data_IF_895877762480
#
_entry.id   IF_895877762480
#
_cell.length_a   1.000
_cell.length_b   1.000
_cell.length_c   1.000
_cell.angle_alpha   90.00
_cell.angle_beta   90.00
_cell.angle_gamma   90.00
#
_symmetry.space_group_name_H-M   'P 1'
#
loop_
_entity.id
_entity.type
_entity.pdbx_description
1 polymer ?
#
# COMPACT_ATOMS: atom_id res chain seq x y z
N UNK A 1 19.78 -15.66 -9.77
CA UNK A 1 19.46 -14.74 -9.94
C UNK A 1 18.05 -14.07 -8.98
N UNK A 2 17.59 -13.23 -8.30
CA UNK A 2 16.54 -12.77 -8.00
C UNK A 2 16.24 -11.43 -8.75
N UNK A 3 15.04 -12.29 -9.62
CA UNK A 3 14.22 -11.70 -10.91
C UNK A 3 13.23 -11.06 -10.14
N UNK A 4 12.94 -9.54 -10.38
CA UNK A 4 12.05 -9.15 -10.35
C UNK A 4 10.60 -9.95 -10.70
N UNK A 5 9.70 -10.19 -9.68
CA UNK A 5 8.75 -11.37 -9.81
C UNK A 5 7.24 -10.13 -9.60
N UNK A 6 6.41 -11.00 -10.13
CA UNK A 6 4.99 -9.89 -9.94
C UNK A 6 3.94 -11.05 -9.60
N UNK A 7 3.10 -10.82 -9.08
CA UNK A 7 1.94 -11.99 -8.77
C UNK A 7 0.99 -11.96 -10.13
N UNK A 8 0.75 -10.59 -10.60
CA UNK A 8 0.14 -11.15 -12.43
C UNK A 8 1.41 -10.78 -13.42
N UNK A 9 0.62 -11.08 -14.23
CA UNK A 9 1.80 -11.08 -15.76
C UNK A 9 2.52 -9.72 -15.63
N UNK A 10 4.01 -9.62 -15.61
CA UNK A 10 4.85 -8.40 -15.41
C UNK A 10 3.84 -7.49 -16.99
N UNK A 11 3.97 -8.13 -18.30
CA UNK A 11 3.75 -7.38 -19.06
C UNK A 11 2.18 -6.50 -18.76
N UNK A 12 1.19 -7.08 -18.24
CA UNK A 12 0.19 -6.53 -18.16
C UNK A 12 0.19 -5.78 -16.95
N UNK A 13 0.74 -5.61 -15.98
CA UNK A 13 1.32 -4.38 -14.83
C UNK A 13 2.10 -3.57 -15.64
N UNK A 14 2.93 -4.16 -16.67
CA UNK A 14 3.73 -2.84 -17.47
C UNK A 14 2.86 -2.32 -18.43
N UNK A 15 2.26 -2.98 -19.09
CA UNK A 15 0.94 -2.41 -19.78
C UNK A 15 -0.18 -1.21 -19.16
N UNK A 16 -0.47 -1.61 -18.38
CA UNK A 16 -1.46 -1.16 -17.17
C UNK A 16 -0.35 0.05 -16.99
N UNK A 17 0.64 0.35 -16.29
CA UNK A 17 1.85 1.96 -15.79
C UNK A 17 1.46 2.77 -16.59
N UNK A 18 1.88 2.05 -17.87
CA UNK A 18 1.82 2.41 -19.60
C UNK A 18 0.97 3.75 -20.21
N UNK A 19 -0.39 2.32 -20.00
CA UNK A 19 -1.55 3.29 -20.22
C UNK A 19 -1.70 4.29 -19.13
N UNK A 20 -1.95 4.11 -18.11
CA UNK A 20 -1.82 5.05 -16.91
C UNK A 20 -1.03 6.29 -17.06
N UNK A 21 0.01 6.48 -17.56
CA UNK A 21 1.20 7.70 -17.21
C UNK A 21 0.72 8.28 -18.81
N UNK A 22 -0.03 7.28 -19.76
CA UNK A 22 -0.32 8.26 -21.12
C UNK A 22 -1.70 8.55 -21.22
N UNK A 23 -2.53 8.38 -19.76
CA UNK A 23 -3.79 9.33 -20.20
C UNK A 23 -3.95 9.72 -18.69
N UNK A 24 -2.87 10.03 -17.91
CA UNK A 24 -2.81 10.28 -16.27
C UNK A 24 -1.98 11.24 -16.50
N UNK A 25 -1.98 12.76 -16.09
CA UNK A 25 -0.58 13.70 -15.58
C UNK A 25 0.52 13.21 -13.99
N UNK A 26 1.57 13.84 -14.35
CA UNK A 26 2.25 13.62 -12.92
C UNK A 26 1.72 13.77 -12.13
N UNK A 27 0.61 13.95 -11.26
CA UNK A 27 0.63 14.10 -10.06
C UNK A 27 -0.80 12.63 -9.89
N UNK A 28 -0.89 12.07 -10.35
CA UNK A 28 -1.39 10.58 -10.76
C UNK A 28 -0.92 9.33 -10.79
N UNK A 29 1.03 10.13 -10.59
CA UNK A 29 1.67 8.09 -11.07
C UNK A 29 1.70 7.38 -9.47
N UNK A 30 1.54 8.16 -8.53
CA UNK A 30 1.51 7.25 -7.25
C UNK A 30 -0.12 6.44 -7.28
N UNK A 31 -0.75 6.90 -7.62
CA UNK A 31 -1.92 6.05 -7.66
C UNK A 31 -2.10 4.67 -8.89
N UNK A 32 -1.74 5.40 -10.02
CA UNK A 32 -1.50 4.63 -11.38
C UNK A 32 -0.44 3.99 -11.42
N UNK A 33 0.81 3.54 -10.61
CA UNK A 33 1.88 2.98 -10.53
C UNK A 33 2.12 2.47 -9.16
N UNK A 34 2.69 3.37 -8.61
CA UNK A 34 3.41 3.38 -7.52
C UNK A 34 2.64 1.99 -6.18
N UNK A 35 1.33 2.34 -6.16
CA UNK A 35 0.71 2.03 -4.96
C UNK A 35 0.17 0.41 -5.24
N UNK A 36 -0.17 0.42 -6.59
CA UNK A 36 -0.51 -0.99 -7.43
C UNK A 36 0.34 -1.83 -7.18
N UNK A 37 1.94 -1.26 -7.95
CA UNK A 37 3.00 -2.04 -7.56
C UNK A 37 3.81 -2.79 -6.45
N UNK A 38 3.90 -1.47 -5.41
CA UNK A 38 4.17 -2.16 -4.08
C UNK A 38 3.10 -2.92 -3.66
N UNK A 39 2.01 -3.72 -3.96
CA UNK A 39 1.45 -4.51 -3.75
C UNK A 39 1.64 -5.41 -4.50
N UNK A 40 1.75 -5.68 -5.52
CA UNK A 40 1.95 -6.64 -6.74
C UNK A 40 3.44 -7.16 -6.55
N UNK A 41 4.49 -6.44 -6.58
CA UNK A 41 5.51 -7.23 -6.01
C UNK A 41 5.98 -7.82 -5.52
N UNK A 42 6.41 -9.11 -5.78
CA UNK A 42 6.74 -10.36 -5.23
C UNK A 42 7.95 -10.57 -4.48
N UNK A 43 7.97 -10.13 -2.78
CA UNK A 43 8.55 -10.08 -2.03
C UNK A 43 8.07 -9.33 -0.91
N UNK A 44 7.06 -8.02 -1.37
CA UNK A 44 6.34 -7.13 -0.39
C UNK A 44 5.97 -7.88 0.10
N UNK A 45 4.88 -8.67 -0.30
CA UNK A 45 3.84 -9.99 0.52
C UNK A 45 4.48 -10.41 1.75
N UNK A 46 5.73 -10.72 1.61
CA UNK A 46 6.41 -11.55 2.83
C UNK A 46 6.74 -10.74 3.82
N UNK A 47 7.44 -8.94 3.18
CA UNK A 47 7.50 -8.00 4.56
C UNK A 47 6.42 -7.44 4.92
N UNK A 48 5.24 -7.18 4.38
CA UNK A 48 4.12 -7.14 4.90
C UNK A 48 3.55 -8.01 6.03
N UNK A 49 3.17 -9.67 5.73
CA UNK A 49 2.96 -10.76 6.76
C UNK A 49 3.99 -10.92 7.25
N UNK A 50 5.13 -10.39 7.25
CA UNK A 50 6.10 -11.09 8.72
C UNK A 50 5.68 -9.62 9.81
N UNK A 51 5.58 -8.24 9.27
CA UNK A 51 5.45 -7.26 9.89
C UNK A 51 3.85 -7.01 10.87
N UNK A 52 2.59 -8.13 10.20
CA UNK A 52 2.03 -8.19 10.65
C UNK A 52 1.73 -9.12 11.72
N UNK A 53 2.59 -10.35 11.44
CA UNK A 53 2.50 -11.46 12.58
C UNK A 53 3.76 -11.18 13.64
N UNK A 54 4.78 -10.17 13.40
CA UNK A 54 5.13 -9.72 14.13
C UNK A 54 4.64 -9.11 15.34
N UNK A 55 3.06 -8.02 14.63
CA UNK A 55 2.42 -6.82 15.75
C UNK A 55 1.09 -8.20 16.35
N UNK A 56 0.95 -9.54 16.24
CA UNK A 56 0.48 -10.79 16.39
C UNK A 56 0.84 -11.31 17.51
N UNK A 57 2.35 -11.72 17.61
CA UNK A 57 2.95 -12.37 18.14
C UNK A 57 4.10 -12.10 18.92
N UNK A 58 4.79 -10.68 18.98
CA UNK A 58 5.69 -10.51 19.47
C UNK A 58 5.50 -9.91 20.65
N UNK A 59 6.01 -9.59 22.11
CA UNK A 59 5.24 -9.02 23.33
C UNK A 59 5.96 -7.71 23.93
N UNK A 60 5.50 -6.55 23.85
CA UNK A 60 5.71 -5.04 23.74
C UNK A 60 5.06 -4.48 22.94
N UNK A 61 5.62 -3.27 22.58
CA UNK A 61 5.11 -2.16 21.91
C UNK A 61 6.26 -2.65 20.84
N UNK A 62 5.62 -2.22 19.40
CA UNK A 62 6.79 -2.26 18.27
C UNK A 62 6.31 -0.96 17.64
N UNK A 63 7.94 -0.58 16.72
CA UNK A 63 7.57 0.77 16.11
C UNK A 63 8.21 -0.14 14.27
N UNK A 64 6.79 -0.09 13.78
CA UNK A 64 7.41 -0.20 11.82
C UNK A 64 7.63 0.98 11.33
N UNK A 65 8.48 1.07 10.71
CA UNK A 65 9.26 2.45 9.79
C UNK A 65 9.39 1.73 7.93
N UNK A 66 9.49 2.95 7.47
CA UNK A 66 10.02 2.93 6.04
C UNK A 66 10.98 4.03 5.95
N UNK A 67 11.16 4.34 5.05
CA UNK A 67 12.30 6.04 4.73
C UNK A 67 11.50 7.27 5.27
N UNK A 68 10.80 7.19 4.87
CA UNK A 68 9.49 8.33 4.96
C UNK A 68 8.58 8.29 5.81
N UNK A 69 8.25 7.16 6.72
CA UNK A 69 7.20 6.61 7.46
C UNK A 69 6.09 6.98 6.92
N UNK A 70 5.30 7.25 5.56
CA UNK A 70 3.67 7.42 4.89
C UNK A 70 3.78 6.54 4.02
N UNK A 71 4.34 6.00 3.35
CA UNK A 71 3.70 4.88 1.97
C UNK A 71 3.62 3.56 2.60
N UNK A 72 4.92 2.51 2.54
CA UNK A 72 5.43 1.41 2.79
C UNK A 72 4.38 0.92 4.19
N UNK A 73 4.71 2.11 5.50
CA UNK A 73 4.13 2.28 6.33
C UNK A 73 2.92 2.46 6.69
N UNK A 74 2.10 3.67 6.03
CA UNK A 74 0.79 3.76 6.14
C UNK A 74 -0.26 3.02 5.12
N UNK A 75 0.19 1.80 4.37
CA UNK A 75 -0.10 0.81 3.47
C UNK A 75 -0.51 -0.14 4.69
N UNK A 76 0.92 -1.02 5.54
CA UNK A 76 0.56 -1.78 6.52
C UNK A 76 -0.17 -1.59 7.60
N UNK A 77 -0.29 -0.25 8.57
CA UNK A 77 -1.19 0.00 9.06
C UNK A 77 -2.87 0.09 8.88
N UNK A 78 -2.81 0.46 7.46
CA UNK A 78 -4.19 0.74 6.32
C UNK A 78 -4.91 -1.01 6.49
N UNK A 79 -3.99 -2.04 6.34
CA UNK A 79 -3.73 -3.09 6.06
C UNK A 79 -4.67 -3.67 7.50
N UNK A 80 -3.89 -3.84 8.52
CA UNK A 80 -3.95 -3.83 9.95
C UNK A 80 -4.87 -3.20 10.38
N UNK A 81 -5.17 -2.66 10.78
CA UNK A 81 -6.35 -1.48 11.01
C UNK A 81 -7.66 -2.44 10.93
N UNK A 82 -7.50 -1.80 9.17
CA UNK A 82 -8.91 -3.00 8.34
C UNK A 82 -8.87 -4.20 9.04
N UNK A 83 -8.12 -5.17 9.38
CA UNK A 83 -8.48 -6.69 9.31
C UNK A 83 -8.81 -6.30 10.97
N UNK A 84 -8.33 -5.66 11.74
CA UNK A 84 -8.62 -5.36 12.82
C UNK A 84 -10.41 -4.84 13.50
N UNK A 85 -11.11 -5.01 12.17
CA UNK A 85 -12.28 -4.15 12.00
C UNK A 85 -12.63 -2.92 12.14
N UNK A 86 -11.48 -2.14 12.06
CA UNK A 86 -11.71 -0.36 12.31
C UNK A 86 -11.99 -0.23 10.88
N UNK A 87 -13.13 1.40 11.36
CA UNK A 87 -14.00 1.68 9.89
C UNK A 87 -13.08 2.62 9.08
N UNK A 88 -13.64 2.17 7.47
CA UNK A 88 -12.60 2.46 6.49
C UNK A 88 -12.82 3.91 6.97
N UNK A 89 -12.83 4.93 7.17
CA UNK A 89 -13.07 6.13 7.11
C UNK A 89 -12.18 6.73 8.19
N UNK A 90 -12.08 6.04 8.98
CA UNK A 90 -10.65 6.01 10.42
C UNK A 90 -9.53 5.44 9.59
N UNK A 91 -9.31 5.10 9.25
CA UNK A 91 -8.52 3.85 8.44
C UNK A 91 -7.81 5.43 7.38
N UNK A 92 -8.28 5.70 6.65
CA UNK A 92 -8.41 7.28 5.78
C UNK A 92 -7.48 8.22 6.37
N UNK A 93 -8.24 8.24 7.75
CA UNK A 93 -7.93 9.66 8.00
C UNK A 93 -6.59 9.49 8.85
N UNK A 94 -6.50 8.45 9.24
CA UNK A 94 -5.17 7.95 9.93
C UNK A 94 -3.57 8.10 9.04
N UNK A 95 -4.11 7.55 7.72
CA UNK A 95 -3.54 7.42 6.29
C UNK A 95 -3.09 9.07 5.67
N UNK A 96 -4.15 9.56 5.92
CA UNK A 96 -3.76 11.33 5.62
C UNK A 96 -2.91 12.03 6.77
N UNK A 97 -3.14 11.89 7.93
CA UNK A 97 -2.64 12.07 8.87
C UNK A 97 -1.16 12.08 8.61
N UNK A 98 -0.38 11.67 7.70
CA UNK A 98 0.87 11.86 6.84
C UNK A 98 1.35 13.11 6.59
N UNK A 99 0.26 13.67 6.12
CA UNK A 99 0.33 14.76 5.22
C UNK A 99 0.73 16.23 6.11
N UNK A 100 -0.14 16.21 7.47
CA UNK A 100 0.65 16.77 8.31
C UNK A 100 1.97 16.97 9.36
N UNK A 101 1.95 15.45 9.48
CA UNK A 101 3.04 15.15 10.36
C UNK A 101 4.47 14.95 9.53
N UNK A 102 4.61 14.62 8.37
CA UNK A 102 5.76 14.84 7.42
C UNK A 102 5.59 16.35 6.90
N UNK A 103 4.80 17.55 7.30
CA UNK A 103 5.05 18.80 7.25
C UNK A 103 4.44 19.13 5.46
N UNK A 104 3.97 18.10 4.88
CA UNK A 104 3.87 18.22 3.24
C UNK A 104 2.51 18.12 2.59
N UNK A 105 1.47 18.48 2.52
CA UNK A 105 0.05 18.74 2.75
C UNK A 105 -0.26 17.71 1.40
N UNK A 106 0.86 17.60 0.73
CA UNK A 106 0.63 16.57 -0.65
C UNK A 106 1.32 15.22 -0.28
N UNK A 107 1.71 14.87 0.51
CA UNK A 107 2.89 13.59 1.14
C UNK A 107 2.10 12.07 0.39
N UNK A 108 1.14 12.51 0.83
CA UNK A 108 0.00 10.88 0.17
C UNK A 108 -1.27 11.76 -0.19
N UNK A 109 -1.71 10.55 -0.92
CA UNK A 109 -3.61 11.03 -1.39
C UNK A 109 -4.16 10.14 -0.97
N UNK A 110 -5.64 9.77 -0.99
CA UNK A 110 -6.44 9.23 -0.58
C UNK A 110 -6.59 8.02 -2.10
N UNK A 111 -6.61 8.59 -3.18
CA UNK A 111 -6.74 7.94 -4.39
C UNK A 111 -5.58 6.64 -4.17
N UNK A 112 -4.58 7.28 -3.93
CA UNK A 112 -3.80 6.08 -4.41
C UNK A 112 -3.44 4.48 -3.01
N UNK A 113 -3.85 4.89 -1.90
CA UNK A 113 -4.51 3.95 -1.00
C UNK A 113 -5.58 3.34 -1.53
N UNK A 114 -6.93 3.40 -2.21
CA UNK A 114 -7.93 2.86 -2.83
C UNK A 114 -7.54 2.37 -3.90
N UNK A 115 -6.04 3.13 -4.55
CA UNK A 115 -5.17 1.69 -5.68
C UNK A 115 -4.91 0.43 -5.01
N UNK A 116 -4.13 1.16 -3.42
CA UNK A 116 -3.39 -0.53 -2.94
C UNK A 116 -4.59 -1.56 -2.78
N UNK A 117 -5.43 -1.19 -2.10
CA UNK A 117 -6.41 -1.73 -1.77
C UNK A 117 -7.69 -2.34 -3.16
N UNK A 118 -7.55 -1.79 -4.24
CA UNK A 118 -8.19 -2.40 -5.22
C UNK A 118 -7.52 -3.73 -5.78
N UNK A 119 -5.98 -3.30 -5.92
CA UNK A 119 -4.99 -3.83 -6.07
C UNK A 119 -4.74 -5.28 -5.01
N UNK A 120 -4.77 -5.34 -3.86
CA UNK A 120 -4.74 -6.16 -3.10
C UNK A 120 -6.02 -6.96 -3.25
N UNK A 121 -7.68 -6.64 -3.43
CA UNK A 121 -8.89 -7.03 -3.67
C UNK A 121 -8.52 -8.37 -4.81
N UNK A 122 -7.94 -7.76 -6.30
CA UNK A 122 -7.56 -8.18 -7.55
C UNK A 122 -6.54 -9.51 -7.14
N UNK A 123 -5.67 -9.36 -6.30
CA UNK A 123 -4.87 -10.41 -6.34
C UNK A 123 -5.16 -11.08 -5.10
N UNK A 124 -5.62 -11.35 -4.23
CA UNK A 124 -5.47 -11.85 -2.59
C UNK A 124 -7.16 -12.12 -2.52
N UNK A 125 -8.68 -11.49 -3.18
CA UNK A 125 -9.45 -11.19 -2.41
C UNK A 125 -10.15 -10.15 -1.24
N UNK A 126 -11.13 -9.95 -0.62
CA UNK A 126 -11.62 -9.38 -0.20
C UNK A 126 -11.38 -9.21 1.19
N UNK A 127 -11.08 -8.54 1.86
CA UNK A 127 -11.16 -8.26 2.99
C UNK A 127 -12.05 -8.36 4.37
N UNK A 128 -13.57 -8.61 3.87
CA UNK A 128 -14.48 -8.89 4.32
C UNK A 128 -14.23 -10.50 4.27
N UNK A 129 -14.20 -11.04 5.28
CA UNK A 129 -14.26 -12.97 5.96
C UNK A 129 -15.93 -13.04 5.64
#
# INVERSE_FOLDING_TARGET
AYGVKFHENAAATLAQALAAGLFNGSGDLGQSIGYPFMVNFVGADHAFRDTLLAVAHEPGALVYHCTAGKDRTGWTTAVLLTILGVPRATVEADFLASNTYTGNPEAVQLSWLNAAFTEANKIYGSFDA
#
